data_IF_535531073705
#
_entry.id   IF_535531073705
#
_cell.length_a   1.000
_cell.length_b   1.000
_cell.length_c   1.000
_cell.angle_alpha   90.00
_cell.angle_beta   90.00
_cell.angle_gamma   90.00
#
_symmetry.space_group_name_H-M   'P 1'
#
loop_
_entity.id
_entity.type
_entity.pdbx_description
1 polymer ?
#
# COMPACT_ATOMS: atom_id res chain seq x y z
N UNK A 1 -11.73 8.96 2.25
CA UNK A 1 -10.68 8.64 2.24
C UNK A 1 -9.44 9.19 2.86
N UNK A 2 -9.11 10.31 2.79
CA UNK A 2 -7.50 11.20 3.45
C UNK A 2 -8.23 11.04 4.63
N UNK A 3 -9.10 11.76 5.26
CA UNK A 3 -9.51 11.45 6.55
C UNK A 3 -9.19 10.43 7.37
N UNK A 4 -9.51 9.31 6.80
CA UNK A 4 -9.13 8.09 7.42
C UNK A 4 -7.68 7.72 7.33
N UNK A 5 -6.98 8.36 6.44
CA UNK A 5 -5.63 8.17 5.78
C UNK A 5 -4.42 9.13 7.22
N UNK A 6 -5.61 10.38 6.98
CA UNK A 6 -4.85 11.12 8.33
C UNK A 6 -4.50 10.88 9.62
N UNK A 7 -5.92 9.95 9.86
CA UNK A 7 -6.49 10.03 11.30
C UNK A 7 -5.76 8.55 11.52
N UNK A 8 -5.28 7.37 10.34
CA UNK A 8 -4.48 6.59 10.41
C UNK A 8 -2.65 7.31 10.79
N UNK A 9 -2.41 8.08 10.52
CA UNK A 9 -1.29 8.70 9.90
C UNK A 9 -0.73 9.71 11.13
N UNK A 10 -1.95 10.00 12.34
CA UNK A 10 -1.62 10.97 13.92
C UNK A 10 -1.56 9.38 14.38
N UNK A 11 -2.90 8.39 14.40
CA UNK A 11 -2.69 7.14 15.55
C UNK A 11 -1.76 6.49 14.91
N UNK A 12 -0.59 6.51 14.01
CA UNK A 12 0.12 5.66 13.94
C UNK A 12 1.83 6.10 14.55
N UNK A 13 1.65 7.05 14.90
CA UNK A 13 2.52 7.81 15.50
C UNK A 13 2.67 7.65 16.81
N UNK A 14 1.12 7.47 17.63
CA UNK A 14 1.18 7.32 18.90
C UNK A 14 1.75 6.00 19.55
N UNK A 15 2.64 6.03 20.94
CA UNK A 15 2.58 4.60 21.25
C UNK A 15 1.23 3.08 21.22
N UNK A 16 1.93 2.13 21.20
CA UNK A 16 1.39 1.10 21.15
C UNK A 16 0.42 1.18 22.50
N UNK A 17 -1.37 0.47 21.99
CA UNK A 17 -2.21 0.39 23.28
C UNK A 17 -2.53 2.00 23.44
N UNK A 18 -1.43 2.80 23.20
CA UNK A 18 -2.58 4.43 24.02
C UNK A 18 -4.02 4.71 23.44
N UNK A 19 -4.86 5.38 23.80
CA UNK A 19 -5.93 5.83 23.42
C UNK A 19 -5.55 6.34 22.05
N UNK A 20 -6.58 5.84 21.29
CA UNK A 20 -6.46 6.70 19.88
C UNK A 20 -5.22 6.37 18.75
N UNK A 21 -4.09 5.40 19.36
CA UNK A 21 -3.51 4.25 18.66
C UNK A 21 -4.02 3.48 17.63
N UNK A 22 -3.14 3.14 16.49
CA UNK A 22 -2.98 2.46 15.39
C UNK A 22 -2.24 1.74 14.84
N UNK A 23 -1.70 0.58 14.38
CA UNK A 23 -0.53 -0.10 13.62
C UNK A 23 -0.03 1.43 13.00
N UNK A 24 1.50 1.56 13.25
CA UNK A 24 2.02 2.35 12.90
C UNK A 24 1.77 2.00 10.70
N UNK A 25 2.20 1.01 10.43
CA UNK A 25 2.06 0.75 9.10
C UNK A 25 0.75 1.20 8.57
N UNK A 26 -0.30 1.26 9.24
CA UNK A 26 -1.54 1.58 8.98
C UNK A 26 -1.86 2.33 7.64
N UNK A 27 -1.45 4.11 7.73
CA UNK A 27 -1.88 4.97 6.78
C UNK A 27 -1.09 4.65 5.59
N UNK A 28 0.21 4.47 5.74
CA UNK A 28 1.41 3.89 4.12
C UNK A 28 0.89 2.73 3.96
N UNK A 29 0.80 2.10 4.63
CA UNK A 29 -0.16 0.34 3.14
C UNK A 29 -1.49 1.26 2.69
N UNK A 30 -2.22 1.93 3.35
CA UNK A 30 -3.58 2.68 2.63
C UNK A 30 -3.04 2.82 1.37
N UNK A 31 -2.42 4.21 1.97
CA UNK A 31 -1.74 4.93 0.32
C UNK A 31 -1.24 4.52 -0.59
N UNK A 32 -0.41 3.43 -0.60
CA UNK A 32 0.57 2.34 -1.11
C UNK A 32 -0.30 1.57 -2.20
N UNK A 33 -1.87 1.19 -1.44
CA UNK A 33 -2.52 0.24 -1.92
C UNK A 33 -3.59 1.08 -3.02
N UNK A 34 -3.63 2.48 -2.82
CA UNK A 34 -4.26 3.65 -3.78
C UNK A 34 -3.53 3.94 -4.51
N UNK A 35 -2.08 4.38 -4.33
CA UNK A 35 -1.46 4.84 -5.53
C UNK A 35 -0.94 4.10 -6.54
N UNK A 36 -0.67 2.75 -5.73
CA UNK A 36 -0.40 1.64 -6.84
C UNK A 36 -1.02 0.61 -7.20
N UNK A 37 -2.59 0.88 -6.91
CA UNK A 37 -3.36 0.06 -6.79
C UNK A 37 -3.70 -1.44 -7.08
N UNK A 38 -2.72 -1.35 -5.46
CA UNK A 38 -2.46 -2.79 -5.37
C UNK A 38 -3.69 -3.30 -4.41
N UNK A 39 -3.85 -4.86 -3.85
CA UNK A 39 -4.60 -5.69 -3.05
C UNK A 39 -3.58 -5.49 -2.00
N UNK A 40 -4.17 -5.66 -1.05
CA UNK A 40 -3.57 -5.58 0.83
C UNK A 40 -2.39 -6.46 0.64
N UNK A 41 -2.63 -8.17 -0.25
CA UNK A 41 -1.61 -9.18 -0.16
C UNK A 41 -0.41 -8.31 -0.86
N UNK A 42 -0.77 -7.64 -1.88
CA UNK A 42 0.51 -7.38 -2.66
C UNK A 42 1.31 -6.38 -1.61
N UNK A 43 0.55 -5.39 -1.49
CA UNK A 43 1.34 -4.46 -0.69
C UNK A 43 1.94 -4.83 0.63
N UNK A 44 1.39 -6.01 1.41
CA UNK A 44 1.88 -6.46 2.62
C UNK A 44 3.23 -7.04 2.04
N UNK A 45 3.46 -7.75 0.51
CA UNK A 45 4.41 -8.50 0.67
C UNK A 45 5.56 -7.75 -0.33
N UNK A 46 5.66 -6.06 -0.39
CA UNK A 46 6.45 -5.59 -0.90
C UNK A 46 7.61 -5.51 -0.33
N UNK A 47 8.94 -5.81 -0.80
CA UNK A 47 10.66 -5.93 -0.50
C UNK A 47 11.32 -4.81 -0.82
N UNK A 48 12.92 -4.42 -0.22
CA UNK A 48 12.94 -3.66 -0.63
C UNK A 48 13.17 -3.23 -2.17
N UNK A 49 13.82 -4.75 -2.56
CA UNK A 49 13.94 -4.97 -4.28
C UNK A 49 12.65 -4.10 -5.14
N UNK A 50 11.94 -4.01 -4.36
CA UNK A 50 10.76 -3.09 -5.10
C UNK A 50 10.53 -2.07 -5.47
N UNK A 51 11.69 -1.17 -4.44
CA UNK A 51 12.15 0.68 -4.71
C UNK A 51 12.78 0.76 -6.06
N UNK A 52 12.82 0.66 -7.20
CA UNK A 52 13.11 0.84 -8.25
C UNK A 52 13.99 2.83 -8.33
N UNK A 53 15.03 3.51 -9.33
CA UNK A 53 14.95 4.47 -9.32
C UNK A 53 14.06 5.43 -10.22
N UNK A 54 13.09 4.52 -11.21
CA UNK A 54 11.73 5.61 -11.46
C UNK A 54 10.79 5.42 -10.68
N UNK A 55 10.59 3.99 -9.92
CA UNK A 55 9.08 4.12 -9.01
C UNK A 55 9.76 3.06 -8.52
N UNK A 56 7.92 2.66 -7.84
CA UNK A 56 8.01 1.18 -7.17
C UNK A 56 7.46 0.04 -8.30
N UNK A 57 8.24 -0.78 -7.80
CA UNK A 57 8.05 -2.22 -8.68
C UNK A 57 6.59 -2.73 -8.37
N UNK A 58 5.32 -2.60 -8.69
CA UNK A 58 4.68 -3.71 -8.26
C UNK A 58 4.48 -5.12 -8.58
N UNK A 59 4.12 -6.18 -7.51
CA UNK A 59 3.92 -7.62 -7.71
C UNK A 59 2.58 -8.20 -7.25
N UNK A 60 2.26 -7.98 -8.59
CA UNK A 60 0.93 -8.45 -8.31
C UNK A 60 0.39 -10.01 -8.40
N UNK A 61 -0.78 -10.41 -8.02
CA UNK A 61 -0.78 -11.77 -7.94
C UNK A 61 -1.87 -11.89 -9.22
N UNK A 62 -2.45 -13.12 -9.33
CA UNK A 62 -3.13 -13.68 -9.91
C UNK A 62 -3.63 -12.64 -10.77
N UNK A 63 -3.51 -12.47 -12.22
CA UNK A 63 -4.89 -11.81 -13.38
C UNK A 63 -3.88 -10.37 -13.29
N UNK A 64 -2.93 -10.20 -12.90
CA UNK A 64 -2.88 -8.62 -13.31
C UNK A 64 -0.94 -8.40 -13.52
N UNK A 65 0.07 -7.91 -14.26
CA UNK A 65 0.84 -7.71 -14.39
C UNK A 65 1.51 -6.62 -13.91
N UNK A 66 3.10 -6.68 -13.43
CA UNK A 66 3.67 -5.97 -12.44
C UNK A 66 3.87 -4.63 -13.82
N UNK A 67 3.90 -3.56 -13.07
CA UNK A 67 3.99 -2.18 -13.90
C UNK A 67 5.43 -1.53 -12.67
N UNK A 68 5.92 -0.23 -13.08
CA UNK A 68 6.50 0.48 -12.03
C UNK A 68 5.71 1.79 -11.93
N UNK A 69 5.26 2.02 -10.60
CA UNK A 69 4.00 3.24 -10.18
C UNK A 69 5.23 4.22 -9.99
N UNK A 70 5.39 5.06 -11.21
CA UNK A 70 6.59 6.50 -10.81
C UNK A 70 6.34 6.92 -9.31
N UNK A 71 7.28 7.73 -8.94
CA UNK A 71 7.80 8.43 -7.63
C UNK A 71 7.13 9.63 -7.55
N UNK A 72 5.87 9.62 -6.58
CA UNK A 72 5.72 10.97 -6.29
C UNK A 72 5.84 11.13 -4.96
N UNK A 73 6.08 12.73 -3.96
CA UNK A 73 6.80 13.37 -2.65
C UNK A 73 5.84 12.25 -1.88
N UNK A 74 4.35 11.97 -2.10
CA UNK A 74 3.39 10.88 -1.14
C UNK A 74 3.64 9.66 -1.41
N UNK A 75 4.18 9.28 -2.73
CA UNK A 75 4.38 7.63 -2.39
C UNK A 75 5.72 7.56 -1.96
N UNK A 76 6.52 7.90 -2.23
CA UNK A 76 8.12 8.12 -1.87
C UNK A 76 7.67 7.90 0.07
N UNK A 77 6.86 8.94 0.57
CA UNK A 77 6.32 9.23 2.19
C UNK A 77 6.41 7.67 2.77
N UNK A 78 5.04 7.36 1.81
CA UNK A 78 4.38 6.10 2.57
C UNK A 78 5.48 5.47 2.76
N UNK A 79 6.54 4.69 1.12
CA UNK A 79 7.37 3.57 1.18
C UNK A 79 8.61 4.44 2.53
N UNK A 80 9.04 5.46 2.62
CA UNK A 80 10.40 5.72 3.49
C UNK A 80 9.46 5.35 4.82
N UNK A 81 8.23 6.16 5.16
CA UNK A 81 7.67 5.67 6.42
C UNK A 81 7.67 3.98 6.76
N UNK A 82 7.27 3.16 5.84
CA UNK A 82 7.26 1.99 6.68
C UNK A 82 8.51 1.05 6.54
N UNK A 83 9.66 1.89 5.80
CA UNK A 83 11.19 1.20 5.82
C UNK A 83 11.50 1.91 7.42
N UNK A 84 11.45 3.13 7.81
CA UNK A 84 12.11 3.31 9.02
C UNK A 84 11.01 2.91 10.29
N UNK A 85 9.76 2.43 9.92
CA UNK A 85 9.09 1.47 11.17
C UNK A 85 9.18 0.23 11.05
N UNK A 86 9.26 -0.05 9.78
CA UNK A 86 10.40 -1.40 10.02
C UNK A 86 12.12 -1.52 10.98
N UNK A 87 13.16 -0.90 10.36
CA UNK A 87 14.10 -0.63 10.76
C UNK A 87 14.20 -0.21 12.50
N UNK A 88 13.06 0.59 12.83
CA UNK A 88 12.58 0.65 14.35
C UNK A 88 12.84 -0.79 14.55
N UNK A 89 11.64 -1.46 14.17
CA UNK A 89 10.77 -2.61 14.79
C UNK A 89 12.47 -3.51 15.28
N UNK A 90 12.79 -3.68 13.86
CA UNK A 90 13.89 -5.22 13.55
C UNK A 90 15.07 -4.51 14.64
N UNK A 91 15.63 -3.19 14.72
CA UNK A 91 16.43 -2.33 15.63
C UNK A 91 16.18 -3.13 17.42
N UNK A 92 14.97 -3.01 17.66
CA UNK A 92 14.37 -3.03 19.30
C UNK A 92 14.52 -4.29 19.26
N UNK A 93 14.26 -5.15 18.43
CA UNK A 93 14.29 -6.82 18.67
C UNK A 93 15.50 -7.81 18.60
N UNK A 94 16.33 -6.93 17.96
CA UNK A 94 17.71 -7.15 17.45
C UNK A 94 17.31 -8.23 16.16
N UNK A 95 16.64 -7.92 15.48
CA UNK A 95 16.34 -8.68 14.07
C UNK A 95 17.47 -8.63 13.27
N UNK A 96 17.92 -10.07 12.52
CA UNK A 96 18.79 -9.63 11.61
C UNK A 96 18.20 -9.08 10.38
N UNK A 97 19.29 -7.84 9.63
CA UNK A 97 18.58 -7.63 8.39
C UNK A 97 19.25 -8.76 7.70
N UNK A 98 18.12 -9.04 6.51
CA UNK A 98 18.64 -10.23 5.45
C UNK A 98 19.53 -9.28 4.40
N UNK A 99 20.48 -10.11 4.03
CA UNK A 99 21.51 -9.14 3.11
C UNK A 99 20.57 -9.08 1.60
N UNK A 100 19.94 -10.21 0.97
CA UNK A 100 19.05 -10.61 -0.15
C UNK A 100 18.12 -8.87 0.51
N UNK A 101 17.85 -7.73 -0.95
CA UNK A 101 16.97 -6.83 -0.59
C UNK A 101 15.21 -7.18 -1.13
N UNK A 102 15.17 -8.66 -1.62
CA UNK A 102 14.07 -9.49 -1.99
C UNK A 102 13.19 -9.61 -0.75
N UNK A 103 14.19 -10.32 0.33
CA UNK A 103 13.71 -10.64 1.69
C UNK A 103 13.85 -9.80 2.77
N UNK A 104 13.75 -8.81 2.20
CA UNK A 104 13.77 -7.26 3.44
C UNK A 104 12.09 -6.44 2.82
N UNK A 105 11.05 -7.68 3.24
CA UNK A 105 9.95 -7.36 3.70
C UNK A 105 9.48 -5.52 3.87
N UNK A 106 9.20 -4.70 3.83
CA UNK A 106 8.76 -3.51 4.06
C UNK A 106 7.73 -3.19 5.12
N UNK A 107 6.22 -4.10 5.03
CA UNK A 107 5.35 -4.16 5.97
C UNK A 107 5.67 -5.17 6.99
N UNK A 108 6.13 -4.99 8.31
CA UNK A 108 5.94 -5.71 9.45
C UNK A 108 4.90 -5.76 10.55
N UNK A 109 5.21 -6.66 11.40
CA UNK A 109 4.25 -6.39 12.32
C UNK A 109 5.08 -6.04 13.91
N UNK A 110 4.26 -6.02 15.17
CA UNK A 110 5.00 -5.63 15.79
C UNK A 110 6.18 -6.22 16.41
N UNK A 111 5.94 -7.61 16.02
CA UNK A 111 6.97 -8.46 16.45
C UNK A 111 8.26 -8.51 15.79
N UNK A 112 8.34 -7.93 14.54
CA UNK A 112 9.66 -8.03 13.53
C UNK A 112 9.43 -8.85 12.43
N UNK A 113 8.20 -9.63 12.64
CA UNK A 113 7.57 -10.60 11.19
C UNK A 113 6.71 -9.95 10.47
N UNK A 114 7.12 -10.71 9.08
CA UNK A 114 6.21 -10.16 8.11
C UNK A 114 5.06 -10.15 8.11
N UNK A 115 3.93 -8.70 7.81
CA UNK A 115 2.61 -8.64 8.23
C UNK A 115 1.55 -9.78 7.75
N UNK A 116 0.69 -10.43 8.10
CA UNK A 116 -0.04 -11.36 7.81
C UNK A 116 -1.02 -10.41 6.90
N UNK A 117 -1.82 -10.70 6.11
CA UNK A 117 -3.16 -10.39 5.51
C UNK A 117 -3.80 -9.90 5.99
N UNK A 118 -4.08 -10.88 6.98
CA UNK A 118 -5.61 -11.01 7.98
C UNK A 118 -5.69 -10.59 9.00
N UNK A 119 -3.91 -9.75 9.85
CA UNK A 119 -3.77 -9.11 10.68
C UNK A 119 -4.34 -7.67 10.26
N UNK A 120 -4.01 -7.34 8.56
CA UNK A 120 -4.21 -6.08 7.92
C UNK A 120 -5.12 -5.86 8.26
N UNK A 121 -6.12 -7.06 7.57
CA UNK A 121 -7.69 -6.45 7.25
C UNK A 121 -8.72 -6.36 8.94
N UNK A 122 -7.40 -6.86 9.79
CA UNK A 122 -8.50 -6.26 11.18
C UNK A 122 -8.34 -5.13 11.47
N UNK A 123 -6.67 -4.95 11.35
CA UNK A 123 -6.08 -3.71 11.57
C UNK A 123 -7.54 -2.45 11.08
N UNK A 124 -7.71 -3.11 9.47
CA UNK A 124 -8.12 -1.92 8.88
C UNK A 124 -10.07 -1.61 9.26
N UNK A 125 -10.17 -2.37 9.58
CA UNK A 125 -11.89 -3.11 10.28
C UNK A 125 -12.08 -2.06 11.62
N UNK A 126 -10.51 -2.27 12.59
CA UNK A 126 -11.06 -1.19 13.86
C UNK A 126 -11.01 -0.02 13.50
N UNK A 127 -9.87 0.11 12.18
CA UNK A 127 -10.04 2.19 12.33
C UNK A 127 -11.15 2.86 11.50
N UNK A 128 -11.78 1.68 10.84
CA UNK A 128 -13.42 2.01 10.20
C UNK A 128 -14.07 2.13 11.51
N UNK A 129 -14.55 1.07 12.43
CA UNK A 129 -14.92 1.44 13.46
C UNK A 129 -14.80 2.50 14.11
N UNK A 130 -13.37 2.78 14.45
CA UNK A 130 -13.28 4.24 15.21
C UNK A 130 -13.70 5.27 14.25
N UNK A 131 -13.47 5.20 13.24
CA UNK A 131 -13.48 6.33 12.39
C UNK A 131 -15.57 6.66 12.57
N UNK A 132 -16.25 5.80 12.42
CA UNK A 132 -17.46 6.10 12.91
C UNK A 132 -18.14 6.43 14.29
N UNK A 133 -17.03 5.45 15.03
CA UNK A 133 -17.70 6.10 16.64
C UNK A 133 -17.45 7.49 16.74
N UNK A 134 -15.83 8.23 16.40
CA UNK A 134 -15.59 9.07 16.63
C UNK A 134 -16.39 10.40 15.82
N UNK A 135 -17.10 10.19 14.92
CA UNK A 135 -17.65 11.10 14.02
C UNK A 135 -17.13 11.53 13.42
N UNK A 136 -15.44 11.11 12.64
CA UNK A 136 -14.85 11.29 11.92
C UNK A 136 -15.59 11.06 10.08
N UNK A 137 -16.00 9.46 10.24
CA UNK A 137 -16.66 9.54 8.83
C UNK A 137 -18.37 9.11 9.39
N UNK A 138 -19.33 8.76 9.01
CA UNK A 138 -20.88 8.20 8.80
C UNK A 138 -20.76 6.74 8.25
N UNK A 139 -21.90 5.56 8.60
CA UNK A 139 -21.63 4.49 8.41
C UNK A 139 -21.08 4.02 6.95
N UNK A 140 -22.24 4.86 6.14
CA UNK A 140 -22.73 4.67 5.05
C UNK A 140 -20.99 5.17 4.01
N UNK A 141 -20.38 5.78 4.94
CA UNK A 141 -19.14 6.30 4.43
C UNK A 141 -18.02 5.08 4.30
N UNK A 142 -18.27 3.83 5.04
CA UNK A 142 -17.11 3.01 5.25
C UNK A 142 -17.07 2.00 4.17
N UNK A 143 -15.98 1.62 3.92
CA UNK A 143 -15.55 0.84 2.83
C UNK A 143 -13.48 -0.01 3.45
N UNK A 144 -14.15 -0.96 3.09
CA UNK A 144 -12.86 -2.09 2.86
C UNK A 144 -11.60 -1.59 2.02
N UNK A 145 -10.42 -2.32 3.04
CA UNK A 145 -9.15 -2.04 1.79
C UNK A 145 -9.02 -2.44 0.57
N UNK A 146 -9.67 -3.29 0.13
CA UNK A 146 -9.93 -3.54 -1.13
C UNK A 146 -10.28 -2.52 -2.04
N UNK A 147 -11.44 -1.37 -1.48
CA UNK A 147 -12.39 -0.60 -2.43
C UNK A 147 -11.15 1.02 -2.62
N UNK A 148 -9.87 1.10 -1.61
CA UNK A 148 -8.97 1.75 -2.47
C UNK A 148 -7.88 1.07 -3.66
N UNK A 149 -8.14 0.10 -4.13
CA UNK A 149 -7.50 -0.70 -5.53
C UNK A 149 -8.47 -0.27 -6.52
N UNK A 150 -9.81 -0.38 -6.07
CA UNK A 150 -10.70 0.34 -6.68
C UNK A 150 -10.82 1.98 -7.08
N UNK A 151 -10.63 2.31 -6.02
CA UNK A 151 -10.31 4.18 -6.31
C UNK A 151 -9.37 4.58 -7.12
N UNK A 152 -8.10 4.09 -6.79
CA UNK A 152 -6.74 4.02 -7.39
C UNK A 152 -7.48 3.82 -9.07
N UNK A 153 -8.08 3.17 -9.50
CA UNK A 153 -8.02 2.59 -10.80
C UNK A 153 -9.11 3.66 -11.02
N UNK A 154 -10.28 4.05 -10.28
CA UNK A 154 -11.68 4.98 -11.36
C UNK A 154 -10.78 6.39 -11.32
N UNK A 155 -9.59 6.70 -10.27
CA UNK A 155 -9.13 7.72 -10.13
C UNK A 155 -7.89 7.96 -11.28
N UNK A 156 -7.77 6.89 -11.98
CA UNK A 156 -6.44 7.42 -12.95
C UNK A 156 -7.13 8.36 -13.92
N UNK A 157 -5.86 9.08 -14.21
CA UNK A 157 -6.36 10.24 -15.18
C UNK A 157 -6.24 9.19 -16.80
N UNK A 158 -7.24 9.82 -17.69
CA UNK A 158 -6.79 9.38 -19.21
C UNK A 158 -7.97 8.93 -20.05
N UNK A 159 -7.40 7.89 -20.80
CA UNK A 159 -8.28 7.17 -21.75
C UNK A 159 -8.53 5.65 -21.05
N UNK A 160 -9.75 5.12 -21.55
CA UNK A 160 -9.58 3.84 -21.14
C UNK A 160 -8.48 2.40 -20.90
N UNK A 161 -7.46 3.27 -22.06
CA UNK A 161 -6.15 2.20 -21.99
C UNK A 161 -5.33 2.96 -21.36
N UNK A 162 -5.16 4.05 -20.43
CA UNK A 162 -4.34 4.60 -19.42
C UNK A 162 -4.99 3.89 -18.59
N UNK A 163 -6.04 3.72 -18.11
CA UNK A 163 -6.94 3.07 -17.23
C UNK A 163 -6.25 1.27 -16.67
N UNK A 164 -6.28 1.07 -18.18
CA UNK A 164 -6.22 -0.27 -18.36
C UNK A 164 -4.31 -0.97 -17.86
N UNK A 165 -3.69 0.25 -18.73
CA UNK A 165 -2.14 0.21 -18.67
C UNK A 165 -1.86 0.32 -17.04
N UNK A 166 -2.69 1.08 -16.37
CA UNK A 166 -2.14 1.19 -15.11
C UNK A 166 -2.90 -0.19 -14.18
N UNK A 167 -4.26 -1.01 -14.53
CA UNK A 167 -5.06 -1.99 -13.93
C UNK A 167 -3.72 -2.71 -14.34
N UNK A 168 -3.69 -3.35 -15.01
CA UNK A 168 -2.66 -3.87 -15.90
C UNK A 168 -3.72 -5.57 -16.41
N UNK A 169 -4.84 -5.53 -16.51
CA UNK A 169 -6.01 -6.60 -16.45
C UNK A 169 -4.92 -7.68 -18.08
N UNK A 170 -4.63 -9.22 -17.28
CA UNK A 170 -3.94 -10.38 -18.36
C UNK A 170 -4.82 -10.85 -19.43
N UNK A 171 -6.11 -10.33 -19.37
CA UNK A 171 -7.07 -11.57 -20.56
C UNK A 171 -7.21 -10.94 -22.13
N UNK A 172 -6.53 -9.62 -21.90
CA UNK A 172 -6.73 -8.87 -23.53
C UNK A 172 -5.32 -8.56 -24.56
N UNK A 173 -3.95 -8.39 -23.38
CA UNK A 173 -3.20 -8.13 -23.91
C UNK A 173 -2.61 -9.46 -24.90
N UNK A 174 -3.31 -10.66 -25.27
CA UNK A 174 -2.80 -11.50 -26.02
C UNK A 174 -2.36 -10.90 -27.72
N UNK A 175 -2.76 -9.63 -27.54
CA UNK A 175 -2.15 -9.27 -29.24
C UNK A 175 -0.72 -8.36 -29.60
N UNK A 176 -0.23 -8.17 -28.20
CA UNK A 176 1.18 -7.49 -28.34
C UNK A 176 1.91 -8.16 -27.99
N UNK A 177 2.94 -9.19 -28.95
CA UNK A 177 4.07 -10.20 -28.31
C UNK A 177 4.97 -9.41 -29.15
N UNK A 178 6.37 -9.26 -28.27
CA UNK A 178 7.21 -8.72 -28.53
C UNK A 178 7.80 -7.78 -27.62
N UNK A 179 7.24 -7.03 -26.32
CA UNK A 179 7.25 -6.15 -25.46
C UNK A 179 7.58 -6.14 -23.92
N UNK A 180 8.74 -7.25 -23.28
CA UNK A 180 9.26 -7.47 -22.20
C UNK A 180 9.63 -6.44 -21.12
N UNK A 181 9.10 -5.14 -21.23
CA UNK A 181 9.47 -4.23 -20.72
C UNK A 181 8.08 -3.76 -19.58
N UNK A 182 8.33 -3.55 -18.28
CA UNK A 182 7.55 -3.22 -17.53
C UNK A 182 7.01 -1.78 -17.59
N UNK A 183 5.93 -1.81 -18.01
CA UNK A 183 5.12 -0.56 -18.13
C UNK A 183 5.35 0.46 -16.74
N UNK A 184 6.07 1.66 -17.38
CA UNK A 184 6.18 2.87 -16.22
C UNK A 184 4.56 3.60 -16.30
N UNK A 185 3.75 3.47 -15.38
CA UNK A 185 2.80 4.23 -14.84
C UNK A 185 2.70 5.49 -13.87
N UNK A 186 1.95 6.54 -13.84
CA UNK A 186 1.46 7.69 -13.11
C UNK A 186 0.95 7.11 -11.72
N UNK A 187 0.70 7.82 -10.82
CA UNK A 187 0.06 7.62 -9.56
C UNK A 187 -1.44 8.51 -10.10
N UNK A 188 -2.34 7.95 -9.48
CA UNK A 188 -3.81 8.49 -9.66
C UNK A 188 -3.85 10.18 -9.02
N UNK A 189 -4.83 10.48 -9.66
CA UNK A 189 -4.37 12.53 -8.75
C UNK A 189 -5.87 12.47 -7.73
N UNK A 190 -5.87 11.34 -7.20
CA UNK A 190 -6.77 11.33 -5.83
C UNK A 190 -6.10 12.64 -4.64
N UNK A 191 -7.72 13.04 -4.33
CA UNK A 191 -7.42 14.21 -3.45
C UNK A 191 -6.50 14.05 -2.29
#
# INVERSE_FOLDING_TARGET
MTKIIQMAAEGGQLPPKSKGSCPPYLWAVADIAYLCRLRGIEVVTLADANALEEGLLTNRRKGSRDVIVTWTPRLRAARDWLVSVRSRIWSEHGTPVPIDPRKRIIVVALDGASLKKSALDSAWQRIMRKAVKDGVISTEQRFGLHDLKHRGVTDTEGTRHDKREASSHKEEQMMDVYDLSVPIVTTPKGV
#
